data_IF_466948486682
#
_entry.id   IF_466948486682
#
_cell.length_a   1.000
_cell.length_b   1.000
_cell.length_c   1.000
_cell.angle_alpha   90.00
_cell.angle_beta   90.00
_cell.angle_gamma   90.00
#
_symmetry.space_group_name_H-M   'P 1'
#
loop_
_entity.id
_entity.type
_entity.pdbx_description
1 polymer ?
#
# COMPACT_ATOMS: atom_id res chain seq x y z
N UNK A 1 4.68 42.10 30.92
CA UNK A 1 3.89 40.50 30.67
C UNK A 1 4.18 40.27 29.27
N UNK A 2 5.20 39.39 28.67
CA UNK A 2 5.24 39.16 27.34
C UNK A 2 3.77 38.17 26.61
N UNK A 3 3.79 39.15 25.80
CA UNK A 3 3.07 38.56 24.62
C UNK A 3 2.41 37.27 24.82
N UNK A 4 1.27 36.69 24.94
CA UNK A 4 0.95 34.89 24.80
C UNK A 4 0.73 34.89 23.36
N UNK A 5 1.58 33.34 23.12
CA UNK A 5 1.66 33.31 21.65
C UNK A 5 0.92 31.93 21.51
N UNK A 6 0.20 31.86 20.33
CA UNK A 6 -0.54 30.54 20.38
C UNK A 6 0.11 30.10 19.13
N UNK A 7 0.99 28.59 19.08
CA UNK A 7 1.67 27.95 18.23
C UNK A 7 0.70 27.14 17.60
N UNK A 8 0.34 26.98 16.39
CA UNK A 8 -0.33 25.65 15.95
C UNK A 8 0.66 25.25 14.52
N UNK A 9 0.84 24.10 15.21
CA UNK A 9 1.95 23.32 13.93
C UNK A 9 1.07 21.65 13.25
N UNK A 10 1.02 21.50 12.46
CA UNK A 10 0.11 20.39 11.49
C UNK A 10 1.53 19.74 10.72
N UNK A 11 2.47 19.82 11.18
CA UNK A 11 3.61 18.91 10.60
C UNK A 11 3.67 17.59 10.64
N UNK A 12 3.81 17.18 11.98
CA UNK A 12 2.87 15.75 12.32
C UNK A 12 1.72 15.48 12.83
N UNK A 13 0.18 15.49 12.22
CA UNK A 13 -0.87 15.37 13.41
C UNK A 13 -1.25 16.80 12.93
N UNK A 14 -1.55 17.25 14.65
CA UNK A 14 -1.53 18.40 15.00
C UNK A 14 -1.11 18.88 16.30
N UNK A 15 -0.62 19.41 16.85
CA UNK A 15 0.13 20.19 17.81
C UNK A 15 -0.40 21.37 18.23
N UNK A 16 -0.31 21.87 19.35
CA UNK A 16 -0.51 23.15 19.79
C UNK A 16 0.94 22.98 21.34
N UNK A 17 1.14 24.93 20.76
CA UNK A 17 1.87 25.57 22.22
C UNK A 17 1.70 26.59 22.47
N UNK A 18 1.78 26.82 23.52
CA UNK A 18 1.38 28.21 24.46
C UNK A 18 2.80 28.92 24.83
N UNK A 19 3.31 30.01 24.21
CA UNK A 19 4.79 30.66 25.14
C UNK A 19 3.81 31.83 25.33
N UNK A 20 4.65 32.33 26.33
CA UNK A 20 4.55 33.40 27.11
C UNK A 20 3.72 33.25 27.92
N UNK A 21 2.77 34.85 28.34
CA UNK A 21 2.03 34.59 29.38
C UNK A 21 2.60 34.51 30.93
N UNK A 22 1.68 34.22 32.00
CA UNK A 22 1.57 33.28 33.24
C UNK A 22 1.65 32.26 33.48
N UNK A 23 2.41 31.85 34.15
CA UNK A 23 2.61 30.32 34.04
C UNK A 23 1.79 29.43 34.76
N UNK A 24 0.62 30.20 35.68
CA UNK A 24 -0.24 29.29 36.24
C UNK A 24 -1.83 29.54 35.66
N UNK A 25 -1.45 29.96 34.31
CA UNK A 25 -2.69 30.48 33.32
C UNK A 25 -3.00 28.85 32.99
N UNK A 26 -4.02 28.56 32.94
CA UNK A 26 -4.53 27.41 31.80
C UNK A 26 -5.23 27.78 30.89
N UNK A 27 -5.14 27.21 29.68
CA UNK A 27 -5.54 26.67 28.60
C UNK A 27 -6.29 25.52 28.29
N UNK A 28 -7.57 25.66 28.02
CA UNK A 28 -8.24 24.23 27.40
C UNK A 28 -8.20 24.32 25.89
N UNK A 29 -7.40 23.33 24.93
CA UNK A 29 -7.79 22.63 23.16
C UNK A 29 -8.36 21.69 23.10
N UNK A 30 -9.00 22.11 22.60
CA UNK A 30 -9.89 21.37 21.92
C UNK A 30 -9.70 21.21 20.33
N UNK A 31 -9.33 19.68 20.07
CA UNK A 31 -9.14 19.61 18.30
C UNK A 31 -10.33 18.78 17.88
N UNK A 32 -10.65 18.99 16.58
CA UNK A 32 -11.84 18.62 15.96
C UNK A 32 -11.60 17.87 14.19
N UNK A 33 -12.10 17.33 13.84
CA UNK A 33 -12.28 17.02 12.72
C UNK A 33 -13.66 18.18 12.55
N UNK A 34 -13.06 18.74 11.56
CA UNK A 34 -13.45 19.90 10.83
C UNK A 34 -14.86 19.74 10.35
N UNK A 35 -14.14 18.74 9.02
CA UNK A 35 -15.43 18.03 8.42
C UNK A 35 -17.25 17.51 8.74
N UNK A 36 -16.43 17.00 10.19
CA UNK A 36 -18.05 16.44 11.01
C UNK A 36 -18.17 17.05 12.38
N UNK A 37 -17.24 18.10 12.63
CA UNK A 37 -17.20 18.65 13.45
C UNK A 37 -17.16 18.22 15.03
N UNK A 38 -16.45 16.53 14.87
CA UNK A 38 -16.37 16.00 16.14
C UNK A 38 -15.08 16.37 16.84
N UNK A 39 -15.53 16.42 18.11
CA UNK A 39 -14.32 16.39 19.15
C UNK A 39 -13.68 15.35 19.12
N UNK A 40 -12.12 15.36 18.65
CA UNK A 40 -11.18 14.36 18.43
C UNK A 40 -10.15 14.07 20.05
N UNK A 41 -10.05 15.18 20.45
CA UNK A 41 -9.10 15.23 21.50
C UNK A 41 -9.48 16.71 22.29
N UNK A 42 -9.08 16.34 23.94
CA UNK A 42 -9.27 17.68 24.62
C UNK A 42 -7.75 17.75 25.25
N UNK A 43 -7.06 18.76 25.57
CA UNK A 43 -6.14 18.66 26.48
C UNK A 43 -6.14 19.92 27.19
N UNK A 44 -5.56 20.17 28.29
CA UNK A 44 -5.92 21.29 29.14
C UNK A 44 -4.03 21.51 29.43
N UNK A 45 -3.97 22.67 29.15
CA UNK A 45 -1.82 22.87 29.64
C UNK A 45 -1.97 24.19 30.21
N UNK A 46 -0.94 24.62 30.79
CA UNK A 46 -0.62 25.68 31.06
C UNK A 46 0.81 26.26 29.85
N UNK A 47 1.20 27.71 30.29
CA UNK A 47 2.39 28.43 29.05
C UNK A 47 3.54 27.85 29.34
N UNK A 48 3.76 27.51 28.38
CA UNK A 48 5.04 27.00 28.34
C UNK A 48 5.34 25.37 27.83
N UNK A 49 3.69 24.77 28.06
CA UNK A 49 3.51 23.51 27.57
C UNK A 49 3.02 23.45 26.21
N UNK A 50 2.96 22.03 25.97
CA UNK A 50 2.52 21.87 24.54
C UNK A 50 1.31 20.48 24.53
N UNK A 51 0.75 20.19 23.94
CA UNK A 51 -0.31 19.04 23.58
C UNK A 51 -0.75 18.34 22.39
N UNK A 52 -0.98 17.68 21.51
CA UNK A 52 -1.56 16.95 20.72
C UNK A 52 -2.27 15.57 20.67
N UNK A 53 -3.47 15.21 19.69
CA UNK A 53 -3.75 13.70 19.56
C UNK A 53 -2.64 12.86 18.98
N UNK A 54 -2.95 11.88 19.44
CA UNK A 54 -1.89 10.72 18.68
C UNK A 54 -2.26 10.48 17.35
N UNK A 55 -2.93 11.26 16.43
CA UNK A 55 -2.76 10.49 15.26
C UNK A 55 -2.08 11.08 14.17
N UNK A 56 -1.77 10.44 13.73
CA UNK A 56 -0.58 10.47 12.24
C UNK A 56 -0.94 10.24 11.15
N UNK A 57 -2.40 10.31 10.73
CA UNK A 57 -3.47 10.14 9.55
C UNK A 57 -4.20 11.22 9.19
N UNK A 58 -4.26 11.62 7.99
CA UNK A 58 -4.85 12.84 7.59
C UNK A 58 -6.08 13.05 8.74
N UNK A 59 -6.66 13.82 8.98
CA UNK A 59 -7.63 14.72 9.61
C UNK A 59 -7.59 15.92 9.36
N UNK A 60 -8.91 16.68 9.12
CA UNK A 60 -9.42 18.17 8.33
C UNK A 60 -9.69 18.95 10.10
N UNK A 61 -8.08 19.03 10.34
CA UNK A 61 -8.23 19.67 11.59
C UNK A 61 -8.99 21.10 11.65
N UNK A 62 -9.21 21.22 12.57
CA UNK A 62 -10.18 22.69 13.81
C UNK A 62 -9.47 22.72 14.86
N UNK A 63 -8.65 23.44 15.27
CA UNK A 63 -8.35 23.83 16.49
C UNK A 63 -8.90 24.94 17.43
N UNK A 64 -9.41 25.01 18.25
CA UNK A 64 -9.77 26.29 19.54
C UNK A 64 -9.17 26.10 20.67
N UNK A 65 -8.97 27.20 21.16
CA UNK A 65 -7.78 27.51 22.05
C UNK A 65 -8.81 28.37 22.95
N UNK A 66 -8.99 27.86 24.32
CA UNK A 66 -9.95 28.46 25.27
C UNK A 66 -9.51 28.98 26.23
N UNK A 67 -9.43 30.08 27.18
CA UNK A 67 -9.03 30.75 28.52
C UNK A 67 -10.13 31.14 29.60
N UNK A 68 -9.92 30.70 30.70
CA UNK A 68 -11.06 30.23 31.69
C UNK A 68 -10.96 31.84 31.57
N UNK A 69 -12.50 31.49 31.68
CA UNK A 69 -13.43 33.30 31.62
C UNK A 69 -13.53 34.06 30.00
N UNK A 70 -12.78 33.71 29.66
CA UNK A 70 -12.40 34.68 27.83
C UNK A 70 -13.09 33.93 27.02
N UNK A 71 -13.66 32.25 27.29
CA UNK A 71 -13.77 31.81 26.44
C UNK A 71 -12.95 31.59 25.19
N UNK A 72 -13.07 31.25 23.87
CA UNK A 72 -12.29 30.97 22.83
C UNK A 72 -11.35 32.02 22.31
N UNK A 73 -10.11 31.69 22.17
CA UNK A 73 -8.97 33.09 22.38
C UNK A 73 -7.74 33.25 21.44
N UNK A 74 -8.18 31.84 20.18
CA UNK A 74 -7.85 31.60 19.03
C UNK A 74 -8.33 30.40 18.63
N UNK A 75 -8.55 30.58 17.21
CA UNK A 75 -9.23 28.82 16.65
C UNK A 75 -7.88 29.14 15.21
N UNK A 76 -7.59 27.79 14.67
CA UNK A 76 -7.01 27.94 13.32
C UNK A 76 -7.36 26.46 12.76
N UNK A 77 -7.34 26.30 11.45
CA UNK A 77 -7.69 25.49 10.76
C UNK A 77 -6.10 24.46 9.66
N UNK A 78 -6.39 23.48 9.38
CA UNK A 78 -5.62 22.86 8.64
C UNK A 78 -5.93 23.99 6.72
N UNK A 79 -4.80 24.09 6.40
CA UNK A 79 -4.90 24.37 5.08
C UNK A 79 -3.64 24.16 4.50
N UNK A 80 -4.01 23.18 3.55
CA UNK A 80 -2.84 22.55 2.49
C UNK A 80 -3.26 23.17 1.42
N UNK A 81 -3.64 24.46 0.89
CA UNK A 81 -3.61 24.80 -0.28
C UNK A 81 -2.82 25.89 -0.24
N UNK A 82 -1.59 25.57 -1.93
CA UNK A 82 -0.77 25.71 -1.95
C UNK A 82 0.68 25.53 -0.87
N UNK A 83 0.47 25.27 -0.03
CA UNK A 83 1.85 24.24 0.62
C UNK A 83 2.29 22.74 0.46
N UNK A 84 3.75 22.83 1.05
CA UNK A 84 4.31 21.62 0.65
C UNK A 84 3.91 20.59 1.42
N UNK A 85 3.78 19.32 0.94
CA UNK A 85 3.50 18.10 1.68
C UNK A 85 4.72 16.39 1.58
N UNK A 86 4.70 16.14 2.77
CA UNK A 86 5.47 15.01 2.83
C UNK A 86 4.70 13.71 3.00
N UNK A 87 4.86 12.89 1.68
CA UNK A 87 4.34 11.64 1.77
C UNK A 87 4.84 10.57 1.56
N UNK A 88 5.34 10.14 2.63
CA UNK A 88 6.54 8.42 3.03
C UNK A 88 5.62 7.44 2.52
N UNK A 89 5.41 6.68 1.29
CA UNK A 89 5.09 5.20 1.58
C UNK A 89 6.13 4.39 1.82
N UNK A 90 5.75 3.72 2.83
CA UNK A 90 6.36 3.51 4.25
C UNK A 90 6.88 1.94 4.02
N UNK A 91 6.30 1.53 2.72
CA UNK A 91 6.98 -0.50 2.38
C UNK A 91 7.36 -0.44 1.78
N UNK A 92 8.40 -1.93 1.30
CA UNK A 92 9.27 -2.00 0.58
C UNK A 92 8.96 -3.21 -0.44
N UNK A 93 7.52 -3.75 -0.42
CA UNK A 93 6.90 -4.35 -1.17
C UNK A 93 6.81 -3.63 -2.28
N UNK A 94 6.83 -3.84 -3.73
CA UNK A 94 6.60 -3.22 -4.88
C UNK A 94 5.07 -2.84 -5.34
N UNK A 95 4.37 -4.31 -4.39
CA UNK A 95 2.95 -4.00 -5.05
C UNK A 95 2.13 -2.48 -4.19
N UNK A 96 2.75 -2.69 -3.28
CA UNK A 96 2.10 -2.14 -1.78
C UNK A 96 2.43 -0.37 -2.27
N UNK A 97 3.65 -0.41 -3.20
CA UNK A 97 4.01 1.22 -3.35
C UNK A 97 3.22 1.87 -4.71
N UNK A 98 3.13 0.65 -5.82
CA UNK A 98 2.30 0.70 -6.77
C UNK A 98 0.48 1.30 -6.77
N UNK A 99 0.23 0.19 -5.61
CA UNK A 99 -1.13 0.62 -5.21
C UNK A 99 -1.10 1.76 -4.65
N UNK A 100 -0.19 2.35 -3.85
CA UNK A 100 -0.22 3.70 -2.72
C UNK A 100 -0.14 4.64 -3.64
N UNK A 101 0.74 4.64 -4.68
CA UNK A 101 1.37 6.61 -5.08
C UNK A 101 0.15 7.44 -5.67
N UNK A 102 -0.95 6.10 -6.28
CA UNK A 102 -1.80 6.81 -6.97
C UNK A 102 -2.63 7.76 -5.95
N UNK A 103 -2.77 7.43 -4.71
CA UNK A 103 -3.48 8.38 -3.65
C UNK A 103 -2.79 9.24 -3.43
N UNK A 104 -1.22 9.23 -3.45
CA UNK A 104 -0.37 10.51 -3.44
C UNK A 104 -0.89 11.82 -4.40
N UNK A 105 -1.12 11.06 -5.77
CA UNK A 105 -1.27 12.18 -6.67
C UNK A 105 -2.38 12.43 -6.60
N UNK A 106 -3.73 12.26 -6.14
CA UNK A 106 -4.73 12.52 -6.05
C UNK A 106 -5.11 13.38 -4.55
N UNK A 107 -4.61 13.02 -3.72
CA UNK A 107 -4.07 14.19 -2.86
C UNK A 107 -3.73 15.39 -3.16
N UNK A 108 -2.62 15.59 -3.93
CA UNK A 108 -2.17 16.41 -4.17
C UNK A 108 -3.18 17.79 -4.90
N UNK A 109 -3.75 17.05 -6.14
CA UNK A 109 -5.02 17.18 -6.32
C UNK A 109 -6.06 17.94 -5.72
N UNK A 110 -6.89 17.43 -4.81
CA UNK A 110 -7.81 17.47 -3.94
C UNK A 110 -7.42 18.41 -3.40
N UNK A 111 -6.33 18.97 -2.57
CA UNK A 111 -6.00 19.58 -1.72
C UNK A 111 -5.20 20.86 -2.15
N UNK A 112 -5.07 21.13 -3.60
CA UNK A 112 -4.38 21.67 -4.40
C UNK A 112 -3.08 22.55 -3.78
N UNK A 113 -2.12 20.97 -3.40
CA UNK A 113 -0.95 21.16 -2.56
C UNK A 113 0.16 20.34 -3.07
N UNK A 114 1.33 21.25 -3.23
CA UNK A 114 2.89 20.28 -3.64
C UNK A 114 2.95 19.35 -2.65
N UNK A 115 3.13 17.76 -3.32
CA UNK A 115 3.46 16.77 -2.91
C UNK A 115 4.89 16.26 -2.85
N UNK A 116 5.52 15.92 -2.35
CA UNK A 116 7.08 15.08 -2.48
C UNK A 116 6.82 14.11 -1.99
N UNK A 117 6.88 12.68 -3.17
CA UNK A 117 6.54 10.89 -2.23
C UNK A 117 7.66 10.85 -2.16
N UNK A 118 8.36 10.14 -0.96
CA UNK A 118 9.47 9.38 -0.45
C UNK A 118 9.10 7.98 -0.49
N UNK A 119 9.78 7.37 -1.78
CA UNK A 119 9.40 6.27 -1.77
C UNK A 119 10.85 5.25 -2.40
N UNK A 120 10.61 3.66 -1.79
CA UNK A 120 12.04 2.63 -2.60
C UNK A 120 12.00 2.92 -4.03
N UNK A 121 10.82 3.37 -4.89
CA UNK A 121 11.15 3.34 -6.05
C UNK A 121 10.75 4.10 -6.96
N UNK A 122 11.15 5.14 -6.95
CA UNK A 122 10.94 7.15 -7.31
C UNK A 122 10.67 7.11 -8.74
N UNK A 123 12.14 6.49 -9.06
CA UNK A 123 12.57 6.36 -10.68
C UNK A 123 10.79 5.49 -11.41
N UNK A 124 10.19 4.68 -10.70
CA UNK A 124 8.96 4.38 -11.25
C UNK A 124 8.04 4.99 -11.88
N UNK A 125 7.78 6.19 -11.07
CA UNK A 125 6.70 7.24 -11.33
C UNK A 125 7.16 8.28 -11.44
N UNK A 126 8.35 8.88 -11.67
CA UNK A 126 8.99 10.35 -11.99
C UNK A 126 8.31 10.80 -13.00
N UNK A 127 8.32 9.94 -14.20
CA UNK A 127 7.53 10.23 -15.96
C UNK A 127 6.61 10.30 -15.79
N UNK A 128 5.85 9.81 -15.09
CA UNK A 128 4.49 8.93 -15.18
C UNK A 128 3.89 10.34 -14.49
N UNK A 129 4.11 10.84 -13.57
CA UNK A 129 3.60 11.90 -12.55
C UNK A 129 4.22 13.06 -12.58
N UNK A 130 4.31 14.01 -13.71
CA UNK A 130 5.82 14.79 -13.53
C UNK A 130 5.09 16.63 -12.44
N UNK A 131 3.72 16.05 -12.47
CA UNK A 131 3.25 17.02 -11.41
C UNK A 131 4.30 16.64 -9.75
N UNK A 132 4.43 15.82 -9.52
CA UNK A 132 4.73 15.38 -8.00
C UNK A 132 6.16 14.79 -8.07
N UNK A 133 7.07 15.78 -7.07
CA UNK A 133 8.25 15.50 -7.04
C UNK A 133 8.75 13.51 -6.39
N UNK A 134 9.35 13.04 -6.54
CA UNK A 134 9.95 11.51 -6.26
C UNK A 134 11.50 11.71 -5.54
N UNK A 135 10.84 11.39 -4.34
CA UNK A 135 12.59 11.09 -3.55
C UNK A 135 12.67 9.56 -3.41
N UNK A 136 13.89 9.39 -3.34
CA UNK A 136 14.50 7.69 -2.35
C UNK A 136 14.00 7.77 -0.48
N UNK A 137 13.89 6.65 -0.29
CA UNK A 137 13.14 6.60 0.73
C UNK A 137 14.68 7.15 1.63
N UNK A 138 14.40 7.73 3.27
CA UNK A 138 15.51 8.03 3.65
C UNK A 138 15.59 9.59 3.55
N UNK A 139 15.53 10.35 2.20
CA UNK A 139 15.87 11.50 1.51
C UNK A 139 15.53 12.89 3.08
N UNK A 140 14.16 12.43 3.41
CA UNK A 140 13.79 13.47 4.63
C UNK A 140 13.58 12.69 5.53
N UNK A 141 13.69 12.92 7.15
CA UNK A 141 13.48 12.71 8.09
C UNK A 141 12.25 13.19 8.18
N UNK A 142 11.10 12.51 8.53
CA UNK A 142 9.83 12.91 8.58
C UNK A 142 9.82 14.15 9.79
N UNK A 143 10.33 13.62 10.78
CA UNK A 143 10.33 14.33 12.54
C UNK A 143 10.89 15.68 12.29
N UNK A 144 12.18 15.71 11.43
CA UNK A 144 13.21 17.08 11.20
C UNK A 144 12.82 18.03 9.98
N UNK A 145 11.65 17.38 9.16
CA UNK A 145 11.81 18.04 8.01
C UNK A 145 10.84 19.45 8.08
N UNK A 146 10.99 20.28 7.10
CA UNK A 146 10.34 21.92 6.92
C UNK A 146 8.86 21.82 6.31
N UNK A 147 8.27 20.49 5.77
CA UNK A 147 7.16 20.40 5.24
C UNK A 147 5.96 20.50 6.26
N UNK A 148 4.76 21.09 5.63
CA UNK A 148 3.57 21.93 6.58
C UNK A 148 2.68 20.91 6.86
N UNK A 149 2.51 19.84 6.24
CA UNK A 149 2.48 18.75 6.74
C UNK A 149 3.11 17.13 6.13
N UNK A 150 2.82 16.08 7.10
CA UNK A 150 3.56 14.66 6.50
C UNK A 150 2.73 13.58 6.73
N UNK A 151 2.75 13.14 6.09
CA UNK A 151 1.89 11.60 6.26
C UNK A 151 2.53 10.59 5.94
N UNK A 152 2.34 9.09 6.78
CA UNK A 152 2.94 8.10 6.01
C UNK A 152 1.98 6.62 5.40
N UNK A 153 2.09 6.29 4.52
CA UNK A 153 1.14 5.31 4.29
C UNK A 153 1.91 3.90 4.55
N UNK A 154 1.02 3.04 5.16
CA UNK A 154 1.97 2.01 5.92
C UNK A 154 1.01 1.09 5.94
N UNK A 155 1.52 -0.73 6.14
CA UNK A 155 0.41 -1.54 6.60
C UNK A 155 -0.55 -1.46 7.78
N UNK A 156 0.46 -0.38 8.38
CA UNK A 156 -0.14 0.42 9.75
C UNK A 156 0.91 -0.47 11.41
N UNK A 157 1.58 -1.63 10.25
CA UNK A 157 2.32 -2.13 11.12
C UNK A 157 3.96 -1.38 11.65
N UNK A 158 3.96 -1.24 13.14
CA UNK A 158 4.09 -0.15 13.48
C UNK A 158 6.25 -0.86 13.49
N UNK A 159 7.32 -0.37 12.96
CA UNK A 159 8.24 -0.32 12.29
C UNK A 159 9.73 -0.76 13.67
N UNK A 160 9.07 -0.04 14.52
CA UNK A 160 9.42 -0.16 16.35
C UNK A 160 9.50 -1.36 16.87
N UNK A 161 8.43 -2.32 16.70
CA UNK A 161 8.05 -3.50 17.06
C UNK A 161 8.66 -4.65 15.54
N UNK A 162 8.99 -4.08 15.36
CA UNK A 162 9.79 -5.51 14.69
C UNK A 162 11.33 -5.54 15.37
N UNK A 163 11.70 -4.47 15.91
CA UNK A 163 13.37 -5.04 16.76
C UNK A 163 12.87 -5.23 17.51
N UNK A 164 12.08 -5.42 18.47
CA UNK A 164 11.62 -5.71 19.82
C UNK A 164 11.03 -7.31 19.43
N UNK A 165 10.42 -7.20 18.29
CA UNK A 165 10.35 -9.00 17.38
C UNK A 165 11.12 -9.89 17.49
N UNK A 166 12.37 -8.81 16.65
CA UNK A 166 13.73 -9.71 16.09
C UNK A 166 14.19 -10.28 17.72
N UNK A 167 13.84 -9.29 18.69
CA UNK A 167 14.59 -9.40 19.97
C UNK A 167 13.97 -10.15 20.85
N UNK A 168 12.46 -10.64 20.64
CA UNK A 168 12.01 -11.50 21.52
C UNK A 168 12.34 -13.16 20.48
N UNK A 169 12.32 -13.04 19.07
CA UNK A 169 12.67 -14.29 18.28
C UNK A 169 13.79 -14.49 19.18
N UNK A 170 15.11 -13.83 18.73
CA UNK A 170 16.38 -13.90 19.37
C UNK A 170 16.64 -14.68 20.85
N UNK A 171 15.96 -14.24 21.86
CA UNK A 171 15.96 -14.82 23.45
C UNK A 171 15.12 -15.91 23.22
N UNK A 172 14.33 -16.61 22.34
CA UNK A 172 13.34 -17.67 22.85
C UNK A 172 13.42 -18.70 21.21
N UNK A 173 14.01 -19.16 21.15
CA UNK A 173 14.38 -19.76 19.86
C UNK A 173 13.16 -21.04 19.91
N UNK A 174 12.54 -21.48 20.87
CA UNK A 174 11.47 -22.19 21.12
C UNK A 174 9.82 -21.67 20.39
N UNK A 175 9.95 -20.62 20.03
CA UNK A 175 8.96 -19.68 19.75
C UNK A 175 8.62 -20.40 18.37
N UNK A 176 7.78 -21.62 18.51
CA UNK A 176 6.87 -22.18 17.32
C UNK A 176 5.69 -20.96 16.37
N UNK A 177 5.17 -19.93 17.13
CA UNK A 177 3.93 -19.05 17.33
C UNK A 177 3.81 -18.35 18.17
N UNK A 178 4.21 -17.08 17.45
CA UNK A 178 3.40 -15.75 18.18
C UNK A 178 1.96 -15.36 17.71
N UNK A 179 1.26 -15.69 19.03
CA UNK A 179 -0.44 -15.60 18.70
C UNK A 179 -0.70 -13.87 19.04
N UNK A 180 -1.15 -13.23 18.02
CA UNK A 180 -1.30 -11.43 18.27
C UNK A 180 -0.15 -10.78 18.20
N UNK A 181 0.75 -10.81 17.23
CA UNK A 181 1.72 -9.64 16.97
C UNK A 181 1.47 -8.70 15.36
N UNK A 182 0.05 -8.75 14.99
CA UNK A 182 0.05 -8.02 14.13
C UNK A 182 -0.65 -6.85 15.05
N UNK A 183 0.44 -5.82 15.62
CA UNK A 183 0.46 -4.75 16.45
C UNK A 183 -0.42 -3.96 15.00
N UNK A 184 -1.33 -3.80 14.65
CA UNK A 184 -2.34 -2.50 14.41
C UNK A 184 -2.50 -1.53 15.79
N UNK A 185 -1.62 -0.16 14.62
CA UNK A 185 -1.76 0.49 15.47
C UNK A 185 -2.80 2.01 14.87
N UNK A 186 -4.13 2.08 16.03
CA UNK A 186 -5.10 2.70 15.15
C UNK A 186 -4.98 4.27 15.07
N UNK A 187 -3.39 4.77 15.68
CA UNK A 187 -3.12 6.31 15.77
C UNK A 187 -2.23 6.33 14.01
N UNK A 188 -1.97 5.04 13.26
CA UNK A 188 -1.23 5.15 11.84
C UNK A 188 -2.47 5.25 11.01
N UNK A 189 -3.36 3.87 11.09
CA UNK A 189 -4.37 3.67 10.08
C UNK A 189 -5.62 3.65 10.73
N UNK A 190 -6.60 4.27 10.56
CA UNK A 190 -8.43 4.39 11.09
C UNK A 190 -8.66 3.21 11.18
N UNK A 191 -8.44 2.41 10.46
CA UNK A 191 -9.09 1.01 10.22
C UNK A 191 -7.85 -0.18 10.24
N UNK A 192 -8.39 -1.36 10.56
CA UNK A 192 -7.49 -2.24 10.53
C UNK A 192 -6.93 -2.53 9.09
N UNK A 193 -5.62 -2.59 8.87
CA UNK A 193 -5.46 -3.12 7.72
C UNK A 193 -5.91 -4.52 6.98
N UNK A 194 -5.83 -5.15 8.18
CA UNK A 194 -6.66 -6.61 7.82
C UNK A 194 -8.05 -6.85 6.90
N UNK A 195 -8.50 -5.74 7.56
CA UNK A 195 -9.57 -5.55 6.63
C UNK A 195 -10.48 -4.50 5.75
N UNK A 196 -9.32 -3.76 4.67
CA UNK A 196 -9.60 -3.23 3.96
C UNK A 196 -8.65 -3.81 2.95
N UNK A 197 -8.62 -3.05 1.70
CA UNK A 197 -7.85 -3.46 0.82
C UNK A 197 -6.45 -2.88 0.81
N UNK A 198 -5.45 -2.70 -0.02
CA UNK A 198 -4.46 -2.48 -0.36
C UNK A 198 -4.50 -1.16 -0.46
N UNK A 199 -5.37 -0.75 -1.43
CA UNK A 199 -5.33 0.96 -2.00
C UNK A 199 -6.61 1.30 -0.90
N UNK A 200 -7.52 0.70 -0.43
CA UNK A 200 -8.16 1.35 0.83
C UNK A 200 -7.30 1.76 1.52
N UNK A 201 -6.64 1.19 2.30
CA UNK A 201 -5.46 1.35 3.30
C UNK A 201 -4.78 2.79 3.07
N UNK A 202 -4.43 3.37 1.22
CA UNK A 202 -3.91 4.78 1.14
C UNK A 202 -5.40 5.57 1.36
N UNK A 203 -5.92 4.98 0.79
CA UNK A 203 -7.58 5.72 1.22
C UNK A 203 -7.89 6.32 2.20
N UNK A 204 -7.80 5.69 3.29
CA UNK A 204 -8.06 6.17 4.75
C UNK A 204 -6.73 6.92 5.47
N UNK A 205 -5.69 6.61 4.94
CA UNK A 205 -4.61 7.45 5.96
C UNK A 205 -4.79 8.76 5.28
N UNK A 206 -5.14 8.54 4.01
CA UNK A 206 -5.20 10.34 3.15
C UNK A 206 -6.27 10.93 3.41
N UNK A 207 -7.50 10.17 4.08
CA UNK A 207 -8.55 11.01 4.73
C UNK A 207 -9.51 10.97 3.57
N UNK A 208 -9.38 10.21 2.42
CA UNK A 208 -10.67 9.97 1.42
C UNK A 208 -11.80 9.71 2.34
N UNK A 209 -13.04 10.39 1.47
CA UNK A 209 -14.60 10.26 2.03
C UNK A 209 -15.14 8.87 2.10
N UNK A 210 -15.05 8.51 0.40
CA UNK A 210 -15.40 7.28 -0.12
C UNK A 210 -13.73 6.84 -0.87
N UNK A 211 -13.56 5.17 -0.71
CA UNK A 211 -12.97 4.30 -1.35
C UNK A 211 -13.03 4.72 -3.50
N UNK A 212 -12.36 4.54 -3.77
CA UNK A 212 -12.61 4.77 -5.21
C UNK A 212 -10.80 3.76 -5.65
N UNK A 213 -11.29 2.98 -6.76
CA UNK A 213 -9.83 2.28 -7.13
C UNK A 213 -8.92 3.17 -7.75
N UNK A 214 -8.16 3.40 -7.99
CA UNK A 214 -7.07 4.81 -8.74
C UNK A 214 -6.31 3.42 -9.67
N UNK A 215 -6.17 3.26 -10.88
CA UNK A 215 -5.23 2.86 -11.45
C UNK A 215 -3.90 3.53 -11.58
N UNK A 216 -2.79 2.86 -11.39
CA UNK A 216 -1.21 3.59 -11.13
C UNK A 216 -1.43 3.65 -13.17
N UNK A 217 -0.86 4.36 -13.25
CA UNK A 217 -0.18 4.69 -14.88
C UNK A 217 1.71 4.85 -14.87
N UNK A 218 2.19 3.94 -15.80
CA UNK A 218 3.25 3.86 -16.22
C UNK A 218 3.41 4.60 -17.57
N UNK A 219 4.42 4.84 -18.14
CA UNK A 219 4.88 5.61 -19.44
C UNK A 219 5.36 4.11 -20.04
N UNK A 220 5.24 3.86 -21.03
CA UNK A 220 5.85 3.15 -21.78
C UNK A 220 7.71 3.51 -22.26
N UNK A 221 8.39 3.03 -21.79
CA UNK A 221 9.78 3.32 -21.67
C UNK A 221 10.20 3.12 -22.92
N UNK A 222 9.87 2.81 -24.27
CA UNK A 222 10.51 2.66 -25.14
C UNK A 222 8.99 2.09 -26.20
N UNK A 223 8.72 2.42 -27.47
CA UNK A 223 7.74 2.40 -28.62
C UNK A 223 8.09 1.28 -29.01
N UNK A 224 8.72 0.97 -28.98
CA UNK A 224 9.29 -0.60 -29.78
C UNK A 224 8.97 -1.84 -29.93
N UNK A 225 8.58 -2.75 -30.10
CA UNK A 225 8.29 -4.10 -29.44
C UNK A 225 8.93 -5.18 -29.16
N UNK A 226 9.80 -5.55 -28.10
CA UNK A 226 11.02 -6.06 -27.96
C UNK A 226 10.46 -7.61 -28.76
N UNK A 227 9.79 -7.96 -28.62
CA UNK A 227 9.39 -9.40 -29.56
C UNK A 227 8.46 -8.92 -30.47
N UNK A 228 8.80 -9.55 -31.96
CA UNK A 228 7.74 -9.35 -32.91
C UNK A 228 6.18 -9.71 -33.25
N UNK A 229 6.74 -11.07 -32.69
CA UNK A 229 5.37 -12.01 -32.24
C UNK A 229 4.31 -11.55 -30.93
N UNK A 230 3.59 -12.12 -31.44
CA UNK A 230 2.53 -12.16 -30.01
C UNK A 230 2.93 -13.23 -29.10
N UNK A 231 2.91 -12.54 -27.85
CA UNK A 231 3.33 -12.55 -26.73
C UNK A 231 2.69 -12.10 -25.46
N UNK A 232 2.37 -13.39 -24.10
CA UNK A 232 2.12 -13.15 -23.30
C UNK A 232 3.46 -13.30 -22.20
N UNK A 233 3.12 -12.18 -21.20
CA UNK A 233 3.73 -11.80 -19.75
C UNK A 233 3.23 -12.99 -19.03
N UNK A 234 4.62 -13.55 -18.13
CA UNK A 234 4.08 -14.58 -17.01
C UNK A 234 4.54 -14.01 -15.60
N UNK A 235 4.25 -13.90 -14.24
CA UNK A 235 5.31 -14.42 -13.55
C UNK A 235 4.26 -15.29 -12.21
N UNK A 236 5.64 -16.47 -12.43
CA UNK A 236 5.23 -17.96 -11.69
C UNK A 236 5.06 -17.49 -9.96
N UNK A 237 5.95 -16.56 -9.68
CA UNK A 237 6.26 -16.18 -8.42
C UNK A 237 5.79 -15.04 -7.32
N UNK A 238 5.98 -15.47 -6.40
CA UNK A 238 5.28 -14.11 -4.84
C UNK A 238 6.03 -14.31 -4.19
N UNK A 239 6.30 -13.06 -2.90
CA UNK A 239 6.75 -13.00 -1.82
C UNK A 239 6.72 -14.44 -0.92
N UNK A 240 6.22 -15.33 -1.34
CA UNK A 240 5.70 -16.90 -0.18
C UNK A 240 4.71 -17.88 -1.43
N UNK A 241 5.39 -18.75 -0.66
CA UNK A 241 4.56 -20.04 -1.79
C UNK A 241 2.66 -20.10 -1.34
N UNK A 242 2.33 -19.40 -0.68
CA UNK A 242 1.07 -19.49 -0.33
C UNK A 242 0.03 -18.82 -1.23
N UNK A 243 1.02 -17.78 -2.03
CA UNK A 243 0.39 -16.89 -2.92
C UNK A 243 0.63 -17.07 -3.98
N UNK A 244 1.69 -18.58 -4.51
CA UNK A 244 1.73 -19.15 -5.66
C UNK A 244 0.79 -20.14 -6.14
N UNK A 245 0.95 -20.32 -7.50
CA UNK A 245 0.05 -21.16 -7.97
C UNK A 245 0.86 -22.69 -7.83
N UNK A 246 0.29 -23.48 -6.46
CA UNK A 246 0.80 -24.51 -6.04
C UNK A 246 0.56 -25.94 -7.03
N UNK A 247 -0.37 -25.90 -7.93
CA UNK A 247 -0.78 -27.11 -8.90
C UNK A 247 0.80 -27.78 -9.60
N UNK A 248 1.16 -29.00 -9.61
CA UNK A 248 2.66 -29.48 -10.26
C UNK A 248 2.59 -29.30 -11.53
N UNK A 249 1.42 -29.26 -12.30
CA UNK A 249 1.49 -28.95 -13.88
C UNK A 249 1.18 -28.03 -14.48
N UNK A 250 0.53 -27.20 -13.26
CA UNK A 250 0.00 -25.87 -13.89
C UNK A 250 0.56 -24.80 -15.27
N UNK A 251 1.65 -24.43 -14.37
CA UNK A 251 2.10 -23.12 -15.37
C UNK A 251 2.78 -24.28 -16.86
N UNK A 252 3.31 -25.62 -16.60
CA UNK A 252 4.20 -26.43 -17.67
C UNK A 252 2.80 -26.36 -18.49
N UNK A 253 1.41 -27.17 -18.58
CA UNK A 253 0.45 -27.00 -19.28
C UNK A 253 -0.29 -25.81 -19.77
N UNK A 254 0.06 -24.96 -19.06
CA UNK A 254 -0.43 -23.64 -19.01
C UNK A 254 0.15 -22.92 -20.41
N UNK A 255 1.29 -23.09 -20.65
CA UNK A 255 2.59 -22.56 -21.20
C UNK A 255 2.63 -23.53 -22.50
N UNK A 256 1.98 -24.49 -22.47
CA UNK A 256 1.86 -25.46 -23.90
C UNK A 256 0.83 -25.42 -24.40
N UNK A 257 -0.36 -24.96 -23.77
CA UNK A 257 -1.65 -24.52 -24.73
C UNK A 257 -1.27 -23.28 -25.40
N UNK A 258 -0.92 -22.01 -24.43
CA UNK A 258 -0.54 -20.39 -25.26
C UNK A 258 0.28 -20.95 -26.41
N UNK A 259 1.47 -21.53 -25.92
CA UNK A 259 2.08 -21.71 -27.63
C UNK A 259 1.61 -22.60 -29.15
N UNK A 260 0.79 -23.58 -28.68
CA UNK A 260 -0.30 -23.96 -29.29
C UNK A 260 -1.14 -23.09 -30.14
N UNK A 261 -1.45 -22.19 -29.32
CA UNK A 261 -2.21 -20.98 -29.46
C UNK A 261 -1.21 -20.00 -30.43
N UNK A 262 -0.06 -20.05 -30.55
CA UNK A 262 1.00 -18.71 -31.20
C UNK A 262 1.48 -18.22 -30.99
N UNK A 263 1.21 -17.83 -29.27
CA UNK A 263 1.68 -17.03 -28.25
C UNK A 263 3.49 -17.59 -27.61
N UNK A 264 3.85 -16.48 -28.26
CA UNK A 264 5.26 -16.61 -27.13
C UNK A 264 4.80 -16.43 -25.62
N UNK A 265 6.13 -16.70 -24.81
CA UNK A 265 5.49 -16.56 -23.33
C UNK A 265 7.06 -16.20 -22.60
N UNK A 266 6.65 -15.19 -22.17
CA UNK A 266 7.60 -14.35 -21.35
C UNK A 266 7.63 -14.62 -19.78
N UNK A 267 8.51 -15.45 -19.18
CA UNK A 267 8.78 -14.76 -17.74
C UNK A 267 9.22 -13.64 -17.58
N UNK A 268 8.65 -12.94 -16.50
CA UNK A 268 9.22 -11.25 -15.92
C UNK A 268 9.45 -11.64 -14.47
N UNK A 269 9.72 -12.85 -13.76
CA UNK A 269 9.66 -12.84 -12.04
C UNK A 269 10.96 -12.65 -11.87
N UNK A 270 11.32 -12.03 -10.88
CA UNK A 270 12.54 -12.04 -10.35
C UNK A 270 13.32 -13.19 -9.79
N UNK A 271 12.89 -14.19 -9.45
CA UNK A 271 12.83 -15.93 -9.26
C UNK A 271 13.43 -16.51 -10.73
N UNK A 272 14.30 -17.40 -10.60
CA UNK A 272 14.70 -18.01 -11.98
C UNK A 272 13.65 -18.75 -12.02
N UNK A 273 12.65 -18.93 -13.33
CA UNK A 273 12.24 -19.69 -14.12
C UNK A 273 12.44 -21.10 -14.46
N UNK A 274 11.76 -22.27 -13.86
CA UNK A 274 12.41 -23.79 -14.87
C UNK A 274 11.25 -24.42 -15.68
N UNK A 275 11.01 -23.48 -16.27
CA UNK A 275 9.58 -23.66 -17.51
C UNK A 275 10.68 -23.62 -18.87
N UNK A 276 10.16 -24.61 -19.60
CA UNK A 276 10.93 -24.67 -21.10
C UNK A 276 10.36 -23.96 -21.69
N UNK A 277 11.02 -24.02 -23.01
CA UNK A 277 10.62 -23.17 -24.54
C UNK A 277 9.64 -22.01 -24.08
N UNK A 278 10.62 -21.12 -23.06
CA UNK A 278 9.82 -19.75 -22.85
C UNK A 278 11.11 -18.44 -22.93
N UNK A 279 10.48 -17.29 -22.86
CA UNK A 279 12.13 -16.21 -23.31
C UNK A 279 11.90 -15.93 -21.77
N UNK A 280 13.07 -15.77 -21.22
CA UNK A 280 13.42 -15.96 -19.55
C UNK A 280 13.60 -14.21 -19.60
N UNK A 281 13.33 -13.58 -18.63
CA UNK A 281 14.03 -12.20 -18.51
C UNK A 281 13.54 -11.96 -16.28
N UNK A 282 14.41 -13.02 -16.23
CA UNK A 282 14.69 -13.17 -14.85
C UNK A 282 15.35 -12.33 -13.94
N UNK A 283 15.55 -12.61 -12.30
CA UNK A 283 16.84 -11.99 -11.77
C UNK A 283 17.21 -10.88 -12.09
N UNK A 284 18.09 -10.35 -11.96
CA UNK A 284 18.35 -8.39 -11.94
C UNK A 284 18.17 -7.96 -13.04
N UNK A 285 17.31 -8.36 -14.05
CA UNK A 285 16.17 -7.80 -15.00
C UNK A 285 15.61 -6.68 -14.35
N UNK A 286 15.90 -5.15 -14.93
CA UNK A 286 15.24 -3.88 -14.24
C UNK A 286 13.78 -3.65 -14.14
N UNK A 287 13.11 -2.84 -13.08
CA UNK A 287 11.82 -2.73 -13.34
C UNK A 287 11.09 -1.93 -14.76
N UNK A 288 11.31 -1.35 -15.18
CA UNK A 288 11.63 -0.38 -16.69
C UNK A 288 11.41 -1.62 -17.48
N UNK A 289 12.61 -2.75 -17.77
CA UNK A 289 12.60 -3.07 -18.79
C UNK A 289 11.44 -4.25 -18.58
N UNK A 290 10.81 -4.87 -17.74
CA UNK A 290 9.61 -5.59 -17.12
C UNK A 290 8.60 -4.69 -17.65
N UNK A 291 8.39 -3.27 -17.40
CA UNK A 291 7.49 -2.44 -17.33
C UNK A 291 7.08 -2.28 -19.68
N UNK A 292 8.57 -2.12 -19.76
CA UNK A 292 8.30 -2.16 -21.45
C UNK A 292 7.97 -3.29 -21.73
N UNK A 293 8.35 -4.87 -21.41
CA UNK A 293 7.44 -5.70 -21.89
C UNK A 293 5.99 -6.25 -21.69
N UNK A 294 5.81 -5.53 -20.63
CA UNK A 294 4.45 -5.89 -19.93
C UNK A 294 3.54 -4.86 -20.93
N UNK A 295 3.79 -3.68 -21.37
CA UNK A 295 3.48 -2.28 -22.23
C UNK A 295 3.07 -3.08 -23.63
N UNK A 296 3.81 -4.00 -24.41
CA UNK A 296 3.75 -4.68 -25.28
C UNK A 296 3.46 -6.12 -25.35
N UNK A 297 2.73 -6.37 -24.31
CA UNK A 297 2.65 -8.11 -24.21
C UNK A 297 0.78 -7.90 -24.34
N UNK A 298 0.11 -8.83 -24.87
CA UNK A 298 -1.61 -8.84 -25.02
C UNK A 298 -2.14 -8.84 -23.76
N UNK A 299 -1.66 -10.00 -22.74
CA UNK A 299 -2.17 -9.64 -21.41
C UNK A 299 -1.36 -10.51 -20.52
N UNK A 300 -1.09 -10.37 -19.18
CA UNK A 300 -0.50 -10.66 -18.06
C UNK A 300 -0.45 -11.82 -17.57
N UNK A 301 -0.42 -12.81 -17.56
CA UNK A 301 -0.80 -14.32 -16.17
C UNK A 301 0.21 -14.05 -15.09
N UNK A 302 -0.80 -14.21 -13.80
CA UNK A 302 0.52 -14.02 -12.62
C UNK A 302 -0.25 -14.57 -11.70
N UNK A 303 0.13 -14.96 -10.47
CA UNK A 303 0.13 -14.83 -8.73
C UNK A 303 -0.05 -13.47 -8.31
N UNK A 304 -0.78 -13.18 -6.97
CA UNK A 304 -0.71 -12.40 -6.62
C UNK A 304 0.31 -11.81 -5.62
N UNK A 305 0.96 -10.60 -6.55
CA UNK A 305 2.63 -10.04 -6.35
C UNK A 305 2.53 -8.78 -7.17
N UNK A 306 3.77 -8.49 -6.52
CA UNK A 306 4.16 -6.75 -7.28
C UNK A 306 3.98 -6.79 -8.65
N UNK A 307 4.27 -7.91 -9.46
CA UNK A 307 4.35 -7.52 -10.70
C UNK A 307 2.98 -7.57 -11.27
N UNK A 308 1.70 -8.38 -10.46
CA UNK A 308 0.40 -8.20 -11.25
C UNK A 308 0.18 -6.50 -11.44
N UNK A 309 0.34 -5.98 -10.22
CA UNK A 309 0.60 -4.52 -10.34
C UNK A 309 0.96 -3.35 -11.02
N UNK A 310 2.20 -4.13 -11.44
CA UNK A 310 3.09 -3.50 -12.53
C UNK A 310 2.36 -3.99 -13.70
N UNK A 311 2.18 -4.80 -13.95
CA UNK A 311 1.39 -4.85 -15.24
C UNK A 311 0.06 -4.30 -15.22
N UNK A 312 -1.00 -4.40 -14.56
CA UNK A 312 -2.16 -3.11 -13.95
C UNK A 312 -1.48 -1.98 -14.55
N UNK A 313 -0.47 -1.43 -14.23
CA UNK A 313 -0.64 0.39 -14.36
C UNK A 313 0.49 0.00 -15.53
N UNK A 314 0.66 -0.94 -16.06
CA UNK A 314 1.30 -0.63 -17.99
C UNK A 314 -0.25 -1.05 -18.66
N UNK A 315 -1.53 -0.77 -18.03
CA UNK A 315 -2.63 -0.78 -18.78
C UNK A 315 -3.05 -2.08 -19.38
N UNK A 316 -2.56 -3.48 -18.57
CA UNK A 316 -2.53 -4.52 -19.33
C UNK A 316 -4.22 -5.41 -18.67
N UNK A 317 -4.27 -6.17 -19.44
CA UNK A 317 -5.61 -7.00 -18.77
C UNK A 317 -4.87 -8.27 -17.69
N UNK A 318 -4.76 -8.35 -16.33
CA UNK A 318 -4.23 -9.23 -15.52
C UNK A 318 -5.66 -10.26 -15.34
N UNK A 319 -4.63 -11.70 -15.34
CA UNK A 319 -4.71 -13.05 -15.49
C UNK A 319 -4.57 -13.17 -13.70
N UNK A 320 -5.03 -12.98 -12.52
CA UNK A 320 -4.40 -13.62 -11.97
C UNK A 320 -5.20 -14.89 -10.99
N UNK A 321 -4.46 -16.08 -10.70
CA UNK A 321 -3.82 -16.74 -10.20
C UNK A 321 -4.28 -16.93 -8.30
N UNK A 322 -5.72 -16.92 -7.97
CA UNK A 322 -5.57 -16.48 -6.64
C UNK A 322 -5.80 -17.84 -5.84
N UNK A 323 -5.22 -18.05 -4.44
CA UNK A 323 -5.53 -19.04 -3.69
C UNK A 323 -6.07 -18.36 -2.69
N UNK A 324 -4.78 -17.55 -2.16
CA UNK A 324 -5.43 -17.13 -0.79
C UNK A 324 -6.24 -15.57 -0.59
N UNK A 325 -6.05 -15.20 -1.85
CA UNK A 325 -6.30 -13.66 -2.03
C UNK A 325 -7.77 -13.59 -2.15
N UNK A 326 -8.93 -12.65 -2.28
CA UNK A 326 -9.75 -12.28 -2.27
C UNK A 326 -9.54 -11.09 -3.19
N UNK A 327 -10.76 -10.76 -4.31
CA UNK A 327 -11.03 -9.28 -4.83
C UNK A 327 -11.09 -8.38 -3.77
N UNK A 328 -11.40 -8.25 -2.59
CA UNK A 328 -11.74 -7.42 -1.98
C UNK A 328 -9.79 -7.14 -1.60
N UNK A 329 -8.69 -7.67 -1.56
CA UNK A 329 -7.59 -7.58 -1.35
C UNK A 329 -7.09 -6.74 -2.49
N UNK A 330 -7.04 -6.68 -3.44
CA UNK A 330 -6.18 -5.98 -4.77
C UNK A 330 -7.27 -5.53 -5.50
N UNK A 331 -6.47 -4.64 -6.75
CA UNK A 331 -7.49 -4.46 -7.67
C UNK A 331 -8.14 -5.19 -8.75
N UNK A 332 -9.72 -4.53 -8.96
CA UNK A 332 -10.43 -5.57 -9.85
C UNK A 332 -10.79 -5.04 -11.48
N UNK A 333 -10.57 -3.68 -11.62
CA UNK A 333 -10.54 -3.30 -12.90
C UNK A 333 -9.64 -4.06 -13.83
N UNK A 334 -10.15 -4.23 -15.18
CA UNK A 334 -9.32 -5.42 -15.63
C UNK A 334 -8.41 -6.44 -15.45
N UNK A 335 -8.96 -6.91 -14.05
CA UNK A 335 -8.55 -8.06 -13.32
C UNK A 335 -9.54 -9.91 -13.75
N UNK A 336 -9.13 -10.46 -13.81
CA UNK A 336 -9.75 -11.86 -14.48
C UNK A 336 -8.98 -12.89 -12.81
N UNK A 337 -9.74 -12.93 -12.20
CA UNK A 337 -9.46 -13.72 -10.87
C UNK A 337 -10.20 -14.98 -11.18
N UNK A 338 -8.94 -16.00 -10.87
CA UNK A 338 -9.21 -17.32 -10.93
C UNK A 338 -8.86 -17.84 -9.40
N UNK A 339 -10.42 -18.22 -8.88
CA UNK A 339 -10.27 -18.79 -7.31
C UNK A 339 -11.32 -19.98 -7.93
N UNK A 340 -10.65 -21.10 -7.43
CA UNK A 340 -11.29 -22.61 -7.30
C UNK A 340 -12.43 -22.16 -5.89
N UNK A 341 -13.60 -22.07 -6.53
CA UNK A 341 -15.07 -21.50 -5.15
C UNK A 341 -15.46 -22.93 -4.36
N UNK A 342 -15.04 -24.54 -4.81
CA UNK A 342 -15.19 -25.22 -4.35
C UNK A 342 -14.49 -25.75 -2.89
N UNK A 343 -13.65 -25.31 -2.77
CA UNK A 343 -12.62 -25.53 -1.93
C UNK A 343 -12.26 -24.18 -1.03
N UNK A 344 -12.11 -24.27 0.25
CA UNK A 344 -11.01 -23.19 0.93
C UNK A 344 -10.17 -22.42 0.24
N UNK A 345 -10.83 -20.77 0.41
CA UNK A 345 -9.99 -19.99 -0.57
C UNK A 345 -9.93 -18.71 0.31
N UNK A 346 -9.21 -17.62 0.03
CA UNK A 346 -9.21 -16.18 0.28
C UNK A 346 -8.98 -16.16 1.90
N UNK A 347 -8.04 -16.68 2.65
CA UNK A 347 -7.90 -16.64 4.06
C UNK A 347 -6.96 -15.05 4.17
N UNK A 348 -6.30 -14.95 3.70
CA UNK A 348 -5.31 -13.70 3.67
C UNK A 348 -6.40 -12.20 3.46
N UNK A 349 -6.09 -11.58 4.79
CA UNK A 349 -7.09 -10.60 5.53
C UNK A 349 -8.82 -10.99 5.49
N UNK A 350 -8.59 -12.06 5.72
CA UNK A 350 -9.75 -12.93 6.13
C UNK A 350 -10.24 -12.34 8.20
N UNK A 351 -11.15 -12.09 7.95
CA UNK A 351 -11.56 -11.52 9.68
C UNK A 351 -11.21 -13.09 10.41
N UNK A 352 -11.25 -13.95 9.92
CA UNK A 352 -10.95 -15.35 10.54
C UNK A 352 -9.49 -15.80 10.89
N UNK A 353 -8.84 -14.95 10.20
CA UNK A 353 -7.15 -15.50 9.74
C UNK A 353 -6.11 -14.43 10.34
N UNK A 354 -6.76 -12.92 10.00
CA UNK A 354 -6.09 -12.26 10.09
C UNK A 354 -4.60 -12.01 11.20
N UNK A 355 -5.59 -12.00 12.20
CA UNK A 355 -4.34 -12.18 13.37
C UNK A 355 -3.62 -13.73 13.90
N UNK A 356 -4.05 -14.61 12.43
CA UNK A 356 -3.43 -15.93 11.95
C UNK A 356 -1.88 -16.15 10.93
N UNK A 357 -2.27 -14.77 10.07
CA UNK A 357 -1.18 -14.55 9.06
C UNK A 357 0.02 -14.10 9.95
N UNK A 358 0.93 -14.67 10.08
CA UNK A 358 2.62 -14.04 10.34
C UNK A 358 3.22 -14.03 9.45
N UNK A 359 3.15 -12.64 8.62
CA UNK A 359 3.83 -12.05 7.80
C UNK A 359 5.79 -12.57 6.69
N UNK A 360 6.01 -12.86 8.24
CA UNK A 360 6.99 -13.75 8.86
C UNK A 360 7.20 -15.14 7.82
N UNK A 361 5.71 -16.06 8.25
CA UNK A 361 5.93 -17.57 8.01
C UNK A 361 5.20 -17.20 6.18
N UNK A 362 5.64 -17.33 5.33
CA UNK A 362 4.69 -17.28 4.63
C UNK A 362 4.50 -18.91 3.54
N UNK A 363 4.87 -19.71 4.54
CA UNK A 363 4.88 -21.12 4.04
C UNK A 363 3.96 -22.18 4.76
N UNK A 364 2.81 -21.26 5.48
CA UNK A 364 1.78 -21.84 6.21
C UNK A 364 0.48 -21.62 5.93
N UNK A 365 -0.13 -22.81 5.65
CA UNK A 365 -1.60 -22.77 5.42
C UNK A 365 -2.48 -22.76 6.58
N UNK A 366 -3.15 -21.82 6.98
CA UNK A 366 -3.46 -20.97 8.39
C UNK A 366 -5.03 -22.32 8.46
N UNK A 367 -5.06 -23.20 7.75
CA UNK A 367 -6.40 -24.40 7.76
C UNK A 367 -6.03 -25.54 7.68
N UNK A 368 -4.41 -25.55 7.63
CA UNK A 368 -4.10 -27.12 7.88
C UNK A 368 -4.25 -27.99 6.35
N UNK A 369 -4.71 -27.15 5.11
CA UNK A 369 -5.68 -28.13 4.16
C UNK A 369 -4.49 -27.68 2.68
N UNK A 370 -3.07 -27.66 3.52
CA UNK A 370 -1.91 -28.00 1.89
C UNK A 370 -2.03 -27.31 1.06
N UNK A 371 -2.49 -26.04 0.96
CA UNK A 371 -2.94 -24.98 0.10
C UNK A 371 -3.89 -25.39 -1.29
N UNK A 372 -4.52 -26.52 -0.80
CA UNK A 372 -5.60 -26.73 -1.93
C UNK A 372 -6.68 -25.88 -2.88
N UNK A 373 -6.60 -24.39 -1.80
CA UNK A 373 -7.25 -23.13 -2.86
C UNK A 373 -6.12 -22.93 -4.02
N UNK A 374 -5.08 -23.00 -4.30
CA UNK A 374 -4.10 -22.84 -4.93
C UNK A 374 -4.01 -24.38 -6.24
N UNK A 375 -4.05 -25.19 -5.49
CA UNK A 375 -3.50 -26.80 -6.01
C UNK A 375 -4.54 -27.01 -7.16
N UNK A 376 -5.70 -27.15 -6.25
CA UNK A 376 -6.83 -27.27 -7.27
C UNK A 376 -7.50 -26.23 -8.10
N UNK A 377 -6.83 -24.92 -8.64
CA UNK A 377 -6.85 -24.69 -9.69
C UNK A 377 -6.40 -25.37 -10.92
N UNK A 378 -7.18 -25.89 -11.85
CA UNK A 378 -6.29 -26.57 -12.77
C UNK A 378 -6.18 -25.75 -13.86
N UNK A 379 -5.09 -26.16 -15.15
CA UNK A 379 -4.87 -25.25 -15.81
C UNK A 379 -6.41 -25.50 -16.78
N UNK A 380 -7.40 -26.31 -17.25
CA UNK A 380 -8.25 -25.81 -17.51
C UNK A 380 -9.39 -24.81 -17.15
N UNK A 381 -9.00 -24.84 -15.77
CA UNK A 381 -10.30 -23.70 -15.17
C UNK A 381 -9.72 -22.18 -15.70
N UNK A 382 -7.86 -22.12 -15.89
CA UNK A 382 -7.22 -20.82 -16.26
C UNK A 382 -7.82 -20.17 -17.63
N UNK A 383 -7.65 -21.55 -18.33
CA UNK A 383 -7.41 -21.33 -19.76
C UNK A 383 -9.04 -20.98 -20.26
N UNK A 384 -10.03 -21.48 -19.67
CA UNK A 384 -11.50 -21.46 -19.88
C UNK A 384 -12.11 -20.01 -19.42
N UNK A 385 -11.38 -19.71 -18.30
CA UNK A 385 -11.50 -18.23 -17.66
C UNK A 385 -11.02 -16.92 -18.84
N UNK A 386 -9.41 -17.11 -19.61
CA UNK A 386 -8.99 -16.83 -20.16
C UNK A 386 -10.30 -16.15 -21.97
N UNK A 387 -10.33 -17.47 -22.21
CA UNK A 387 -11.17 -17.88 -23.49
C UNK A 387 -12.93 -16.69 -23.15
N UNK A 388 -13.60 -17.11 -21.91
CA UNK A 388 -14.59 -16.35 -21.44
C UNK A 388 -13.87 -14.46 -21.34
N UNK A 389 -13.02 -14.29 -20.82
CA UNK A 389 -12.63 -13.04 -21.23
C UNK A 389 -12.19 -12.13 -22.68
N UNK A 390 -12.10 -13.40 -23.58
CA UNK A 390 -12.02 -13.15 -25.00
C UNK A 390 -10.49 -12.86 -25.18
N UNK A 391 -9.62 -12.98 -24.83
CA UNK A 391 -7.94 -12.75 -24.58
C UNK A 391 -7.17 -13.57 -25.59
N UNK A 392 -8.29 -15.50 -25.37
CA UNK A 392 -7.28 -15.84 -26.83
C UNK A 392 -8.53 -16.92 -27.66
#
# INVERSE_FOLDING_TARGET
MDDVKYKVDFHLGCKVEIEGGDENEEYEILFFDNKNNKLIHRGIIKSGYWTKPNIKYFVDWKVQILKNNYGIVHEEYLDLKDKEVLIEVGNKPIGDVIGWVPYAVEFAKRHSCSVVVQSPYPFLFDKSYPEITFVKMGTFEMEGSSFYATYRISSGYVGDNMNQLNEMFRRNSNMKYIPNLSIWNENETPRHPGKTSLQETASDVLGFESFEEIRPQFINPNPERPIEKKYVCISEFASGMLKEWNNQVGWKTLVSELKKLGYEVVSISKEKSELKNIIKRNGDFPLEDRAWYLHHCEFFIGVSSGLAWLAWGCNKKVVLISGITRASNEFNTDCIRIINEDVCHGCFNSEQHCDKFSYFKNDFCPENKNWICSRSISPKMVLDKIKEAQLI
#
